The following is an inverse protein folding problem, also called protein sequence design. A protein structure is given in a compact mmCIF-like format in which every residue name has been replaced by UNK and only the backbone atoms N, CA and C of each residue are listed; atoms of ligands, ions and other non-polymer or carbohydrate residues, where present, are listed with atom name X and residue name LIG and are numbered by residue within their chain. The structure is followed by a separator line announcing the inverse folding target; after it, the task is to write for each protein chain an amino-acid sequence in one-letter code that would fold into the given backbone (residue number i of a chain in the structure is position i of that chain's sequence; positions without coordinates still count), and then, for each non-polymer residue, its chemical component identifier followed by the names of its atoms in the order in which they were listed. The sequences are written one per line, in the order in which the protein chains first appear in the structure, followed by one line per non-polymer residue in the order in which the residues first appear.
data_IF_624598115296
#
_entry.id   IF_624598115296
#
_cell.length_a   1.000
_cell.length_b   1.000
_cell.length_c   1.000
_cell.angle_alpha   90.00
_cell.angle_beta   90.00
_cell.angle_gamma   90.00
#
_symmetry.space_group_name_H-M   'P 1'
#
loop_
_entity.id
_entity.type
_entity.pdbx_description
1 polymer ?
#
# COMPACT_ATOMS: atom_id res chain seq x y z
N UNK A 1 -8.90 6.32 35.57
CA UNK A 1 -9.24 4.55 34.47
C UNK A 1 -8.54 5.36 33.18
N UNK A 2 -7.31 4.66 32.48
CA UNK A 2 -7.08 5.02 31.45
C UNK A 2 -7.71 3.99 30.46
N UNK A 3 -8.86 4.47 29.81
CA UNK A 3 -9.67 3.64 29.00
C UNK A 3 -8.77 2.43 27.93
N UNK A 4 -9.32 1.32 27.80
CA UNK A 4 -8.46 0.43 26.70
C UNK A 4 -8.95 1.12 25.35
N UNK A 5 -7.98 1.55 24.65
CA UNK A 5 -8.24 1.82 22.71
C UNK A 5 -8.62 0.58 22.15
N UNK A 6 -9.57 -0.06 22.63
CA UNK A 6 -9.91 -1.18 21.34
C UNK A 6 -10.40 -1.03 20.04
N UNK A 7 -9.14 -0.86 18.94
CA UNK A 7 -10.26 -0.33 17.98
C UNK A 7 -11.35 -1.39 17.48
N UNK A 8 -12.09 -0.92 16.78
CA UNK A 8 -13.44 -1.94 16.53
C UNK A 8 -12.77 -3.18 15.72
N UNK A 9 -13.33 -4.27 16.00
CA UNK A 9 -13.23 -5.31 14.58
C UNK A 9 -13.64 -5.28 13.04
N UNK A 10 -13.01 -4.73 12.41
CA UNK A 10 -13.28 -4.47 11.21
C UNK A 10 -13.12 -5.59 10.32
N UNK A 11 -14.39 -6.15 10.15
CA UNK A 11 -14.55 -7.42 8.94
C UNK A 11 -14.28 -6.57 7.67
N UNK A 12 -13.33 -7.45 6.74
CA UNK A 12 -12.88 -6.92 5.08
C UNK A 12 -13.94 -7.39 4.55
N UNK A 13 -14.38 -6.79 3.48
CA UNK A 13 -15.19 -7.29 2.46
C UNK A 13 -14.02 -7.26 1.13
N UNK A 14 -14.20 -8.76 0.87
CA UNK A 14 -13.34 -8.31 -0.14
C UNK A 14 -14.11 -8.11 -1.49
N UNK A 15 -15.15 -7.97 -1.96
CA UNK A 15 -15.90 -8.30 -2.98
C UNK A 15 -15.85 -6.92 -3.32
N UNK A 16 -15.66 -5.62 -2.54
CA UNK A 16 -15.25 -4.33 -2.75
C UNK A 16 -14.38 -4.23 -3.96
N UNK A 17 -13.24 -4.61 -3.93
CA UNK A 17 -11.96 -4.67 -4.57
C UNK A 17 -11.35 -5.72 -4.44
N UNK A 18 -11.25 -7.05 -5.55
CA UNK A 18 -10.77 -8.00 -5.76
C UNK A 18 -9.49 -8.03 -5.55
N UNK A 19 -9.03 -6.76 -6.58
CA UNK A 19 -7.43 -6.33 -6.84
C UNK A 19 -6.64 -6.44 -5.76
N UNK A 20 -7.55 -5.17 -4.68
CA UNK A 20 -6.86 -4.85 -3.72
C UNK A 20 -6.65 -5.86 -2.72
N UNK A 21 -7.81 -6.35 -2.11
CA UNK A 21 -7.79 -7.57 -1.57
C UNK A 21 -6.36 -8.87 -1.89
N UNK A 22 -6.11 -9.10 -2.87
CA UNK A 22 -5.16 -10.10 -3.69
C UNK A 22 -3.68 -9.34 -3.24
N UNK A 23 -3.51 -8.91 -3.17
CA UNK A 23 -2.10 -7.69 -2.70
C UNK A 23 -2.05 -8.27 -1.45
N UNK A 24 -3.03 -7.48 -0.44
CA UNK A 24 -2.95 -7.48 0.85
C UNK A 24 -3.36 -8.60 1.46
N UNK A 25 -3.53 -10.08 1.04
CA UNK A 25 -3.87 -11.57 1.70
C UNK A 25 -1.97 -11.92 1.74
N UNK A 26 -0.82 -11.02 1.06
CA UNK A 26 0.08 -11.72 0.64
C UNK A 26 1.50 -10.51 2.11
N UNK A 27 0.53 -9.33 2.00
CA UNK A 27 1.25 -8.31 2.81
C UNK A 27 1.08 -7.56 4.16
N UNK A 28 -0.30 -7.62 4.16
CA UNK A 28 -0.71 -7.39 5.10
C UNK A 28 -0.66 -8.29 6.40
N UNK A 29 0.49 -9.37 7.42
CA UNK A 29 0.71 -9.63 8.15
C UNK A 29 0.86 -9.03 9.35
N UNK A 30 -1.06 -9.95 9.78
CA UNK A 30 -2.06 -9.83 11.32
C UNK A 30 -2.51 -8.86 11.08
N UNK A 31 -2.80 -7.98 10.09
CA UNK A 31 -3.80 -7.15 9.96
C UNK A 31 -3.06 -5.33 9.97
N UNK A 32 -1.50 -5.50 9.93
CA UNK A 32 -0.78 -4.16 9.82
C UNK A 32 -0.40 -4.22 8.16
N UNK A 33 -0.21 -2.53 8.16
CA UNK A 33 0.41 -2.75 6.85
C UNK A 33 0.66 -0.83 7.05
N UNK A 34 2.41 -0.20 6.54
CA UNK A 34 2.25 1.18 6.14
C UNK A 34 1.57 0.90 4.67
N UNK A 35 1.87 2.00 4.51
CA UNK A 35 1.06 2.82 3.51
C UNK A 35 1.69 4.33 3.07
N UNK A 36 2.48 4.24 1.70
CA UNK A 36 2.61 5.46 1.22
C UNK A 36 1.81 5.59 0.42
N UNK A 37 1.37 6.85 -0.37
CA UNK A 37 0.62 7.77 -1.53
C UNK A 37 1.42 8.34 -2.20
N UNK A 38 1.82 8.32 -3.09
CA UNK A 38 2.54 8.39 -4.35
C UNK A 38 2.58 8.92 -5.67
N UNK A 39 2.62 10.00 -6.57
CA UNK A 39 2.71 10.96 -7.71
C UNK A 39 3.80 11.11 -8.29
N UNK A 40 4.39 10.78 -9.33
CA UNK A 40 5.91 11.25 -10.19
C UNK A 40 6.49 12.42 -9.39
N UNK A 41 5.77 13.46 -8.59
CA UNK A 41 6.80 14.42 -8.16
C UNK A 41 7.44 14.11 -7.02
N UNK A 42 7.39 12.87 -6.74
CA UNK A 42 7.83 11.87 -5.36
C UNK A 42 8.62 11.30 -5.45
N UNK A 43 8.74 10.47 -6.90
CA UNK A 43 9.35 9.69 -7.12
C UNK A 43 10.89 9.53 -6.77
N UNK A 44 11.59 10.32 -6.01
CA UNK A 44 12.99 10.45 -5.67
C UNK A 44 12.74 10.02 -4.19
N UNK A 45 12.13 10.70 -3.53
CA UNK A 45 11.40 9.96 -2.02
C UNK A 45 10.70 8.95 -1.66
N UNK A 46 10.29 8.49 -2.72
CA UNK A 46 9.76 7.10 -2.98
C UNK A 46 11.03 5.99 -2.91
N UNK A 47 11.78 6.27 -3.87
CA UNK A 47 13.14 5.17 -3.87
C UNK A 47 13.32 5.12 -2.19
N UNK A 48 13.79 6.58 -2.07
CA UNK A 48 14.90 6.53 -0.55
C UNK A 48 14.08 5.57 0.65
N UNK A 49 12.18 5.89 0.36
CA UNK A 49 11.53 5.47 1.55
C UNK A 49 11.51 3.68 0.85
N UNK A 50 10.77 3.27 0.27
CA UNK A 50 11.36 1.83 -0.08
C UNK A 50 12.39 1.05 0.60
N UNK A 51 13.88 1.50 -0.29
CA UNK A 51 15.01 1.10 -0.09
C UNK A 51 15.56 0.96 1.23
N UNK A 52 14.81 2.05 2.22
CA UNK A 52 15.00 2.54 3.78
C UNK A 52 14.08 1.36 4.33
N UNK A 53 12.89 0.89 3.82
CA UNK A 53 12.12 -0.40 4.60
C UNK A 53 13.10 -1.63 4.21
N UNK A 54 13.17 -1.63 3.25
CA UNK A 54 13.61 -3.08 2.73
C UNK A 54 15.38 -3.37 3.65
N UNK A 55 16.02 -2.23 3.63
CA UNK A 55 17.43 -2.31 4.48
C UNK A 55 16.92 -2.52 5.81
N UNK A 56 15.69 -2.68 6.58
CA UNK A 56 15.77 -2.95 7.87
C UNK A 56 13.97 -4.16 7.85
N UNK A 57 14.19 -4.93 6.60
CA UNK A 57 13.30 -5.89 6.47
C UNK A 57 12.34 -6.18 6.73
N UNK A 58 11.08 -4.75 6.96
CA UNK A 58 10.20 -4.77 6.85
C UNK A 58 9.04 -5.27 5.56
N UNK A 59 8.34 -6.34 5.42
CA UNK A 59 8.05 -6.87 4.56
C UNK A 59 6.42 -6.39 4.42
N UNK A 60 5.70 -5.84 5.02
CA UNK A 60 4.19 -5.14 5.25
C UNK A 60 4.11 -3.82 5.04
N UNK A 61 4.72 -3.66 3.96
CA UNK A 61 4.41 -2.35 3.45
C UNK A 61 3.47 -2.16 2.10
N UNK A 62 3.22 -1.00 1.39
CA UNK A 62 2.12 -0.99 -0.22
C UNK A 62 2.24 0.55 -0.50
N UNK A 63 2.90 0.23 -1.53
CA UNK A 63 2.30 1.97 -2.25
C UNK A 63 1.66 2.13 -3.31
N UNK A 64 0.69 3.36 -2.42
CA UNK A 64 -0.22 3.38 -3.36
C UNK A 64 -0.21 4.31 -4.71
N UNK A 65 0.25 3.80 -5.80
CA UNK A 65 0.69 4.56 -7.22
C UNK A 65 -1.05 5.81 -7.53
N UNK A 66 -0.55 6.83 -7.59
CA UNK A 66 -1.67 8.19 -8.54
C UNK A 66 -1.24 7.74 -9.90
N UNK A 67 -0.47 7.57 -10.68
CA UNK A 67 -0.45 7.63 -11.51
C UNK A 67 0.25 6.30 -12.32
N UNK A 68 0.42 6.47 -13.45
CA UNK A 68 1.15 5.15 -14.94
C UNK A 68 2.65 5.44 -14.24
N UNK A 69 3.62 6.79 -13.92
CA UNK A 69 5.02 6.62 -13.99
C UNK A 69 5.01 6.06 -12.35
N UNK A 70 4.46 6.23 -11.34
CA UNK A 70 4.80 5.60 -9.89
C UNK A 70 4.57 4.04 -10.19
N UNK A 71 3.57 3.65 -10.83
CA UNK A 71 2.98 2.13 -11.00
C UNK A 71 4.32 1.59 -12.04
N UNK A 72 4.54 2.21 -12.61
CA UNK A 72 5.41 1.10 -13.62
C UNK A 72 6.80 1.41 -13.10
N UNK A 73 7.19 2.08 -12.45
CA UNK A 73 8.30 2.08 -11.16
C UNK A 73 8.21 1.28 -10.11
N UNK A 74 7.21 0.98 -9.49
CA UNK A 74 6.97 -0.07 -8.42
C UNK A 74 7.18 -1.12 -9.16
N UNK A 75 6.64 -1.62 -10.26
CA UNK A 75 6.77 -2.89 -10.92
C UNK A 75 7.92 -3.19 -11.71
N UNK A 76 8.62 -2.30 -11.82
CA UNK A 76 10.40 -2.09 -12.43
C UNK A 76 10.98 -2.90 -11.35
N UNK A 77 10.89 -1.92 -10.13
CA UNK A 77 11.53 -2.61 -8.76
C UNK A 77 11.42 -3.34 -8.26
N UNK A 78 10.31 -4.37 -8.28
CA UNK A 78 9.11 -5.69 -7.85
C UNK A 78 9.01 -4.84 -6.59
N UNK A 79 8.17 -3.52 -6.46
CA UNK A 79 7.54 -2.76 -4.91
C UNK A 79 6.30 -3.00 -4.55
N UNK A 80 5.60 -3.77 -3.83
CA UNK A 80 4.44 -4.07 -3.50
C UNK A 80 3.57 -2.64 -4.13
N UNK A 81 2.62 -2.62 -5.11
CA UNK A 81 1.77 -1.63 -4.98
C UNK A 81 0.23 -1.72 -5.48
N UNK A 82 -0.43 -0.79 -4.93
CA UNK A 82 -1.74 -0.55 -5.82
C UNK A 82 -1.73 0.68 -6.64
N UNK A 83 -2.13 0.45 -7.97
CA UNK A 83 -2.74 1.33 -8.82
C UNK A 83 -4.49 1.34 -8.13
N UNK A 84 -4.80 2.82 -7.60
CA UNK A 84 -6.29 2.84 -7.37
C UNK A 84 -7.14 3.18 -9.22
N UNK A 85 -7.91 2.98 -9.58
CA UNK A 85 -8.47 3.12 -10.85
C UNK A 85 -9.03 4.45 -10.29
N UNK A 86 -8.76 5.55 -11.64
CA UNK A 86 -9.41 6.82 -11.25
C UNK A 86 -11.18 6.77 -11.46
N UNK A 87 -11.70 7.39 -10.45
CA UNK A 87 -13.07 7.60 -10.26
C UNK A 87 -13.98 8.40 -11.02
N UNK A 88 -13.53 8.29 -12.08
CA UNK A 88 -14.18 8.99 -13.70
C UNK A 88 -14.59 8.27 -14.78
N UNK A 89 -15.25 7.04 -14.85
CA UNK A 89 -16.15 6.52 -15.65
C UNK A 89 -17.28 5.90 -15.23
N UNK A 90 -18.27 7.59 -15.48
CA UNK A 90 -19.64 7.05 -15.29
C UNK A 90 -19.60 6.93 -16.85
#
# INVERSE_FOLDING_TARGET
MKGLRTNPTVIPDVSVNPRLAKILEKIAVRRELIVTLVNSKMKDYLEVWFTSIERVAILNYLVVALDDEIANFCESNEVPFYKPRPSWKN
#
